data_IF_818156557449
#
_entry.id   IF_818156557449
#
_cell.length_a   1.000
_cell.length_b   1.000
_cell.length_c   1.000
_cell.angle_alpha   90.00
_cell.angle_beta   90.00
_cell.angle_gamma   90.00
#
_symmetry.space_group_name_H-M   'P 1'
#
loop_
_entity.id
_entity.type
_entity.pdbx_description
1 polymer ?
#
# COMPACT_ATOMS: atom_id res chain seq x y z
N UNK A 1 1.11 20.74 -9.81
CA UNK A 1 0.83 19.97 -8.83
C UNK A 1 0.09 18.81 -9.59
N UNK A 2 0.87 17.65 -9.47
CA UNK A 2 0.30 16.87 -10.43
C UNK A 2 -0.66 15.87 -9.29
N UNK A 3 -1.81 15.31 -9.42
CA UNK A 3 -2.76 14.57 -9.06
C UNK A 3 -2.03 13.52 -9.02
N UNK A 4 -1.33 12.81 -7.69
CA UNK A 4 -1.12 11.66 -8.04
C UNK A 4 -2.52 10.65 -7.64
N UNK A 5 -3.04 10.16 -8.79
CA UNK A 5 -4.08 10.14 -9.25
C UNK A 5 -2.99 7.97 -9.23
N UNK A 6 -3.83 7.03 -8.86
CA UNK A 6 -3.58 5.91 -8.80
C UNK A 6 -4.10 5.48 -10.17
N UNK A 7 -3.13 4.60 -10.72
CA UNK A 7 -3.70 4.20 -12.39
C UNK A 7 -4.92 3.56 -12.17
N UNK A 8 -6.15 3.54 -13.36
CA UNK A 8 -7.02 2.92 -13.26
C UNK A 8 -6.90 1.26 -13.64
N UNK A 9 -6.06 0.92 -14.21
CA UNK A 9 -5.80 -0.84 -14.32
C UNK A 9 -5.20 -1.23 -12.67
N UNK A 10 -4.64 -0.38 -12.14
CA UNK A 10 -4.34 -0.93 -10.25
C UNK A 10 -5.37 -0.65 -9.92
N UNK A 11 -6.52 0.03 -10.02
CA UNK A 11 -8.23 -0.62 -9.00
C UNK A 11 -8.55 -1.39 -9.65
N UNK A 12 -8.13 -2.25 -10.92
CA UNK A 12 -8.89 -3.09 -11.43
C UNK A 12 -8.04 -4.91 -11.06
N UNK A 13 -6.80 -4.62 -10.53
CA UNK A 13 -5.72 -5.17 -10.01
C UNK A 13 -5.81 -5.62 -8.01
N UNK A 14 -6.10 -4.48 -7.41
CA UNK A 14 -6.67 -4.05 -6.30
C UNK A 14 -7.34 -5.04 -5.48
N UNK A 15 -6.92 -6.22 -4.68
CA UNK A 15 -7.33 -6.89 -3.44
C UNK A 15 -8.39 -5.98 -2.64
N UNK A 16 -9.09 -5.84 -2.20
CA UNK A 16 -9.83 -5.26 -1.20
C UNK A 16 -9.93 -5.42 -0.10
N UNK A 17 -9.84 -5.38 1.35
CA UNK A 17 -9.52 -5.88 2.45
C UNK A 17 -10.92 -5.08 3.19
N UNK A 18 -11.69 -5.26 3.72
CA UNK A 18 -12.85 -4.64 4.55
C UNK A 18 -12.28 -4.51 5.91
N UNK A 19 -12.74 -3.12 6.67
CA UNK A 19 -12.64 -2.76 8.15
C UNK A 19 -12.59 -1.84 8.82
N UNK A 20 -13.45 -1.77 10.12
CA UNK A 20 -14.21 -0.90 10.66
C UNK A 20 -13.74 0.55 10.99
N UNK A 21 -12.50 0.94 10.25
CA UNK A 21 -11.55 2.14 9.70
C UNK A 21 -11.39 2.01 8.37
N UNK A 22 -12.51 2.60 7.90
CA UNK A 22 -12.30 3.28 6.44
C UNK A 22 -12.16 4.58 6.31
N UNK A 23 -11.83 5.59 6.99
CA UNK A 23 -11.23 7.25 6.36
C UNK A 23 -10.30 7.47 6.23
N UNK A 24 -9.88 6.19 5.77
CA UNK A 24 -8.14 6.33 5.00
C UNK A 24 -8.05 5.57 3.71
N UNK A 25 -7.75 6.13 2.55
CA UNK A 25 -7.37 5.94 1.17
C UNK A 25 -6.38 4.45 1.32
N UNK A 26 -6.15 3.70 2.25
CA UNK A 26 -4.61 2.76 1.94
C UNK A 26 -4.78 1.71 1.21
N UNK A 27 -3.62 1.89 -0.06
CA UNK A 27 -3.00 1.13 -1.17
C UNK A 27 -1.81 0.76 -0.83
N UNK A 28 -1.32 -0.72 -0.33
CA UNK A 28 -0.26 -1.24 -0.29
C UNK A 28 -0.02 -2.63 -1.72
N UNK A 29 1.35 -2.05 -1.89
CA UNK A 29 2.13 -2.87 -2.64
C UNK A 29 2.63 -3.81 -1.87
N UNK A 30 2.72 -5.05 -2.03
CA UNK A 30 3.24 -5.99 -1.68
C UNK A 30 3.75 -7.22 -2.57
N UNK A 31 4.50 -8.03 -1.88
CA UNK A 31 5.10 -9.38 -2.43
C UNK A 31 4.47 -10.42 -1.41
N UNK A 32 3.76 -11.58 -2.34
CA UNK A 32 3.37 -12.84 -1.87
C UNK A 32 4.33 -13.73 -0.94
N UNK A 33 5.48 -13.46 -1.76
CA UNK A 33 6.42 -14.43 -1.13
C UNK A 33 7.69 -13.32 0.08
N UNK A 34 7.00 -12.31 0.86
CA UNK A 34 8.20 -11.23 1.19
C UNK A 34 7.46 -11.33 2.95
N UNK A 35 7.88 -11.86 3.74
CA UNK A 35 7.59 -11.99 5.15
C UNK A 35 7.27 -10.72 6.01
N UNK A 36 8.15 -9.26 5.65
CA UNK A 36 7.39 -8.34 5.79
C UNK A 36 6.31 -7.32 5.22
N UNK A 37 5.87 -7.97 4.02
CA UNK A 37 4.41 -7.22 3.54
C UNK A 37 3.37 -8.13 4.18
N UNK A 38 3.72 -9.37 5.19
CA UNK A 38 2.69 -10.33 5.70
C UNK A 38 2.23 -9.34 6.84
N UNK A 39 3.25 -9.14 7.36
CA UNK A 39 3.56 -8.65 8.74
C UNK A 39 2.33 -7.31 8.49
N UNK A 40 2.63 -6.32 7.92
CA UNK A 40 1.79 -5.40 7.56
C UNK A 40 0.77 -5.77 7.59
N UNK A 41 0.53 -6.63 6.21
CA UNK A 41 -1.09 -7.03 6.20
C UNK A 41 -1.82 -7.35 7.52
N UNK A 42 -1.24 -7.92 8.58
CA UNK A 42 -1.69 -8.95 9.76
C UNK A 42 -2.06 -7.38 10.45
N UNK A 43 -0.82 -6.50 10.88
CA UNK A 43 -1.06 -5.11 11.53
C UNK A 43 -1.90 -4.40 11.14
N UNK A 44 -2.35 -4.27 9.79
CA UNK A 44 -3.68 -3.26 9.50
C UNK A 44 -5.47 -4.40 9.54
N UNK A 45 -5.48 -5.54 9.29
CA UNK A 45 -5.82 -6.79 9.55
C UNK A 45 -6.18 -6.80 11.43
N UNK A 46 -5.52 -6.65 12.11
CA UNK A 46 -5.26 -5.97 13.65
C UNK A 46 -5.93 -5.20 14.17
N UNK A 47 -5.66 -4.09 13.80
CA UNK A 47 -6.46 -2.65 13.58
C UNK A 47 -7.81 -2.59 12.82
N UNK A 48 -8.09 -3.72 12.59
CA UNK A 48 -9.86 -3.61 11.53
C UNK A 48 -9.31 -2.02 10.81
N UNK A 49 -8.81 -2.07 10.24
CA UNK A 49 -8.37 -1.20 9.04
C UNK A 49 -8.71 -1.55 7.58
N UNK A 50 -9.62 -0.98 7.28
CA UNK A 50 -9.85 -0.67 5.61
C UNK A 50 -8.38 -0.52 4.78
N UNK A 51 -8.21 -1.50 3.97
CA UNK A 51 -7.43 -1.05 3.18
C UNK A 51 -7.05 -2.16 1.88
N UNK A 52 -6.73 -1.54 0.65
CA UNK A 52 -6.21 -2.30 -0.69
C UNK A 52 -5.22 -2.67 -0.71
N UNK A 53 -4.63 -4.30 -1.43
CA UNK A 53 -3.42 -4.26 -1.54
C UNK A 53 -3.40 -5.02 -3.53
N UNK A 54 -2.26 -4.67 -3.41
CA UNK A 54 -1.81 -5.67 -4.88
C UNK A 54 -0.23 -6.34 -4.48
N UNK A 55 -0.57 -7.92 -5.15
CA UNK A 55 0.71 -8.67 -5.13
C UNK A 55 1.43 -8.47 -6.36
N UNK A 56 2.19 -7.70 -6.44
CA UNK A 56 2.99 -7.58 -7.52
C UNK A 56 3.81 -8.42 -8.27
N UNK A 57 4.30 -9.52 -7.67
CA UNK A 57 4.57 -10.97 -8.28
C UNK A 57 3.79 -11.87 -8.44
N UNK A 58 2.24 -11.36 -7.95
CA UNK A 58 1.49 -12.17 -9.07
C UNK A 58 0.30 -11.65 -9.58
N UNK A 59 0.34 -10.57 -10.57
CA UNK A 59 0.01 -9.98 -11.64
C UNK A 59 1.03 -10.09 -12.80
N UNK A 60 0.60 -9.56 -14.11
CA UNK A 60 1.74 -9.89 -15.27
C UNK A 60 2.81 -8.58 -15.28
N UNK A 61 3.92 -9.33 -15.98
CA UNK A 61 5.05 -8.62 -16.43
C UNK A 61 4.44 -7.33 -16.30
N UNK A 62 3.45 -7.29 -17.83
CA UNK A 62 3.44 -5.61 -17.97
C UNK A 62 2.72 -4.74 -16.74
N UNK A 63 1.72 -5.04 -16.24
CA UNK A 63 0.94 -4.46 -15.07
C UNK A 63 1.69 -4.53 -13.78
N UNK A 64 2.77 -5.03 -13.94
CA UNK A 64 4.13 -4.78 -13.23
C UNK A 64 5.28 -4.07 -13.05
N UNK A 65 5.17 -3.69 -14.53
CA UNK A 65 6.48 -2.37 -15.21
C UNK A 65 5.51 -1.48 -14.83
N UNK A 66 4.23 -1.44 -15.09
CA UNK A 66 3.58 0.13 -14.99
C UNK A 66 3.40 0.52 -13.50
N UNK A 67 3.28 -0.27 -12.63
CA UNK A 67 3.17 -0.04 -11.28
C UNK A 67 4.68 0.34 -11.34
N UNK A 68 5.62 -0.28 -11.61
CA UNK A 68 7.26 0.33 -10.81
C UNK A 68 7.31 1.62 -11.63
N UNK A 69 7.44 2.08 -12.76
CA UNK A 69 7.05 2.80 -13.39
C UNK A 69 6.57 4.14 -12.55
N UNK A 70 5.13 3.65 -12.67
CA UNK A 70 4.56 5.03 -11.51
C UNK A 70 4.88 5.22 -10.41
N UNK A 71 5.15 4.19 -9.49
CA UNK A 71 6.11 4.07 -7.98
C UNK A 71 7.06 5.08 -8.22
N UNK A 72 8.37 4.97 -9.46
CA UNK A 72 9.39 5.56 -9.92
C UNK A 72 9.05 6.60 -10.12
N UNK A 73 8.24 6.96 -10.50
CA UNK A 73 8.24 8.71 -11.33
C UNK A 73 7.34 9.34 -10.15
N UNK A 74 6.33 9.02 -9.29
CA UNK A 74 5.60 9.76 -8.29
C UNK A 74 6.30 10.07 -7.13
N UNK A 75 7.20 8.87 -6.61
CA UNK A 75 7.38 8.85 -5.08
C UNK A 75 9.14 9.32 -4.90
N UNK A 76 9.77 9.00 -6.53
CA UNK A 76 11.18 9.42 -6.02
C UNK A 76 12.36 8.86 -5.25
N UNK A 77 11.89 7.25 -4.69
CA UNK A 77 12.73 6.65 -3.63
C UNK A 77 12.54 5.11 -4.15
N UNK A 78 13.71 4.61 -3.47
CA UNK A 78 14.15 3.42 -3.47
C UNK A 78 12.88 2.98 -3.33
N UNK A 79 11.92 1.96 -4.64
CA UNK A 79 11.22 1.20 -4.02
C UNK A 79 11.52 -0.33 -3.47
N UNK A 80 10.91 -0.37 -2.43
CA UNK A 80 11.12 -1.58 -1.38
C UNK A 80 9.75 -2.11 -1.21
N UNK A 81 9.29 -3.20 -1.29
CA UNK A 81 8.24 -3.97 -0.60
C UNK A 81 7.76 -4.32 1.06
N UNK A 82 7.19 -3.91 2.00
CA UNK A 82 5.62 -3.20 1.22
C UNK A 82 6.01 -1.61 1.12
N UNK A 83 5.27 -1.13 0.39
CA UNK A 83 5.23 0.38 0.05
C UNK A 83 3.71 1.06 0.18
N UNK A 84 3.06 1.00 1.23
CA UNK A 84 1.79 1.60 1.38
C UNK A 84 1.95 3.19 0.59
N UNK A 85 0.94 3.55 0.10
CA UNK A 85 0.41 4.87 0.50
C UNK A 85 -1.06 4.64 0.85
N UNK A 86 -1.01 5.85 1.49
CA UNK A 86 -2.16 6.62 2.05
C UNK A 86 -2.92 7.83 1.41
N UNK A 87 -4.23 8.30 1.01
CA UNK A 87 -3.76 9.51 0.40
C UNK A 87 -2.62 10.42 -0.21
N UNK A 88 -2.27 11.35 0.20
CA UNK A 88 -0.96 11.79 -0.53
C UNK A 88 0.49 11.57 0.45
N UNK A 89 0.39 10.96 1.83
CA UNK A 89 1.31 10.26 2.21
C UNK A 89 1.86 8.89 1.94
N UNK A 90 2.92 8.51 1.66
CA UNK A 90 3.75 7.23 1.47
C UNK A 90 4.50 6.51 2.36
N UNK A 91 4.76 5.45 2.82
CA UNK A 91 5.79 4.65 3.72
C UNK A 91 5.97 3.47 2.92
N UNK A 92 7.50 3.09 2.83
CA UNK A 92 8.17 2.34 2.07
C UNK A 92 8.90 1.19 3.48
N UNK A 93 8.61 0.11 3.58
CA UNK A 93 9.13 -0.88 4.36
C UNK A 93 7.88 -1.19 5.49
N UNK A 94 7.92 -2.23 6.37
CA UNK A 94 7.88 -2.41 7.81
C UNK A 94 7.31 -1.49 8.72
N UNK A 95 6.95 -0.33 9.15
CA UNK A 95 7.61 0.39 10.06
C UNK A 95 6.33 0.54 11.29
N UNK A 96 5.80 -0.58 12.16
CA UNK A 96 4.39 -0.45 12.86
C UNK A 96 4.46 1.21 13.59
N UNK A 97 5.63 1.92 13.65
CA UNK A 97 5.36 3.25 14.11
C UNK A 97 5.15 4.20 13.47
N UNK A 98 5.60 4.47 12.40
CA UNK A 98 5.08 5.35 10.99
C UNK A 98 3.45 4.84 10.57
N UNK A 99 3.38 3.48 10.78
CA UNK A 99 1.63 3.18 10.85
C UNK A 99 0.69 3.49 11.53
N UNK A 100 1.21 3.37 12.78
CA UNK A 100 0.23 4.05 13.96
C UNK A 100 0.04 5.72 13.71
N UNK A 101 1.13 6.46 13.67
CA UNK A 101 1.27 8.04 13.16
C UNK A 101 0.24 8.22 12.10
N UNK A 102 0.85 7.47 10.63
CA UNK A 102 0.14 7.28 9.83
C UNK A 102 -1.52 7.24 9.53
N UNK A 103 -1.89 5.87 10.30
CA UNK A 103 -3.39 5.84 10.46
C UNK A 103 -4.23 6.36 11.41
N UNK A 104 -3.32 7.03 12.36
CA UNK A 104 -4.11 7.43 13.62
C UNK A 104 -4.67 6.12 14.57
N UNK A 105 -4.02 4.95 14.50
CA UNK A 105 -4.17 3.92 15.25
C UNK A 105 -3.89 4.33 16.64
N UNK A 106 -3.08 5.26 17.42
CA UNK A 106 -2.89 5.48 18.42
C UNK A 106 -3.18 6.16 19.27
N UNK A 107 -4.45 6.67 20.08
CA UNK A 107 -5.30 7.23 20.58
C UNK A 107 -5.90 6.80 21.73
N UNK A 108 -5.82 5.59 22.42
CA UNK A 108 -5.95 6.15 24.03
C UNK A 108 -5.01 5.29 24.75
#
# INVERSE_FOLDING_TARGET
MKKKTIPDFVEQIVKHVEGKNDKNNILAFTLSTCQWCKKCKRYLDNKEIKYRYVDVDQINSENKGQILEFLKENYETRISYPFIICDDKFIVGFDPKKYDEMFGAGED
#
